data_IF_716922218066
#
_entry.id   IF_716922218066
#
_cell.length_a   1.000
_cell.length_b   1.000
_cell.length_c   1.000
_cell.angle_alpha   90.00
_cell.angle_beta   90.00
_cell.angle_gamma   90.00
#
_symmetry.space_group_name_H-M   'P 1'
#
loop_
_entity.id
_entity.type
_entity.pdbx_description
1 polymer ?
#
# COMPACT_ATOMS: atom_id res chain seq x y z
N UNK A 1 -3.30 -13.87 27.42
CA UNK A 1 -3.48 -13.09 26.78
C UNK A 1 -4.47 -12.68 25.96
N UNK A 2 -5.66 -11.92 25.78
CA UNK A 2 -6.56 -12.26 24.21
C UNK A 2 -5.93 -11.43 23.31
N UNK A 3 -5.85 -11.54 22.05
CA UNK A 3 -5.42 -11.06 20.63
C UNK A 3 -6.81 -10.46 20.03
N UNK A 4 -6.65 -9.39 19.14
CA UNK A 4 -7.18 -8.41 18.46
C UNK A 4 -7.39 -9.53 17.65
N UNK A 5 -9.25 -9.76 17.25
CA UNK A 5 -9.97 -9.66 15.52
C UNK A 5 -9.10 -8.78 14.54
N UNK A 6 -8.86 -9.64 13.37
CA UNK A 6 -8.44 -8.35 12.41
C UNK A 6 -9.89 -7.91 11.84
N UNK A 7 -10.82 -8.07 11.76
CA UNK A 7 -11.63 -7.81 11.20
C UNK A 7 -12.29 -6.50 12.28
N UNK A 8 -12.47 -6.37 13.34
CA UNK A 8 -13.67 -5.46 14.68
C UNK A 8 -12.25 -4.50 15.32
N UNK A 9 -11.18 -5.54 15.72
CA UNK A 9 -9.88 -5.12 16.56
C UNK A 9 -10.20 -5.27 18.00
N UNK A 10 -11.65 -5.97 18.41
CA UNK A 10 -11.56 -6.42 19.78
C UNK A 10 -10.97 -8.05 19.99
N UNK A 11 -10.46 -7.73 21.41
CA UNK A 11 -9.26 -9.07 21.55
C UNK A 11 -10.27 -10.18 22.38
N UNK A 12 -10.27 -10.88 21.40
CA UNK A 12 -11.53 -12.17 21.31
C UNK A 12 -10.39 -13.62 21.43
N UNK A 13 -9.39 -13.75 20.24
CA UNK A 13 -8.49 -15.06 20.07
C UNK A 13 -7.78 -14.56 21.40
N UNK A 14 -7.79 -16.09 21.67
CA UNK A 14 -6.74 -17.10 22.08
C UNK A 14 -5.66 -17.03 21.74
N UNK A 15 -5.25 -16.94 20.43
CA UNK A 15 -4.10 -17.07 19.67
C UNK A 15 -3.62 -15.68 18.83
N UNK A 16 -2.56 -15.27 18.18
CA UNK A 16 -2.56 -14.48 17.72
C UNK A 16 -3.30 -14.78 16.04
N UNK A 17 -3.82 -13.88 15.40
CA UNK A 17 -4.54 -13.93 14.40
C UNK A 17 -3.71 -14.56 13.19
N UNK A 18 -3.80 -15.28 12.42
CA UNK A 18 -3.39 -16.12 11.26
C UNK A 18 -3.86 -17.33 10.93
N UNK A 19 -5.03 -17.93 10.93
CA UNK A 19 -5.25 -19.70 10.53
C UNK A 19 -5.64 -19.93 12.06
N UNK A 20 -6.28 -19.40 13.24
CA UNK A 20 -6.27 -19.87 14.53
C UNK A 20 -7.72 -20.92 13.93
N UNK A 21 -8.58 -20.53 12.97
CA UNK A 21 -10.09 -21.48 12.93
C UNK A 21 -11.06 -20.57 14.18
N UNK A 22 -10.79 -19.55 14.49
CA UNK A 22 -11.73 -19.04 15.88
C UNK A 22 -12.70 -18.29 15.06
N UNK A 23 -13.77 -18.43 15.50
CA UNK A 23 -14.78 -17.47 15.56
C UNK A 23 -14.91 -16.14 15.82
N UNK A 24 -14.61 -15.18 15.40
CA UNK A 24 -15.10 -13.87 16.41
C UNK A 24 -16.19 -13.37 17.17
N UNK A 25 -16.63 -13.70 18.04
CA UNK A 25 -18.50 -13.60 18.92
C UNK A 25 -18.50 -12.17 18.34
N UNK A 26 -17.87 -11.42 18.21
CA UNK A 26 -18.40 -9.62 18.54
C UNK A 26 -18.69 -9.99 16.86
N UNK A 27 -18.19 -10.07 15.69
CA UNK A 27 -18.47 -9.88 14.59
C UNK A 27 -18.42 -10.69 13.70
N UNK A 28 -17.99 -11.84 14.00
CA UNK A 28 -18.28 -12.96 13.12
C UNK A 28 -17.67 -13.70 12.35
N UNK A 29 -16.75 -13.08 12.36
CA UNK A 29 -14.99 -13.26 11.05
C UNK A 29 -14.91 -14.72 11.90
N UNK A 30 -14.19 -15.87 10.95
CA UNK A 30 -13.90 -16.77 11.11
C UNK A 30 -12.04 -16.61 11.17
N UNK A 31 -10.97 -16.53 11.45
CA UNK A 31 -9.61 -16.21 11.27
C UNK A 31 -9.59 -18.18 10.79
N UNK A 32 -10.25 -18.09 9.30
CA UNK A 32 -9.27 -19.47 8.89
C UNK A 32 -7.77 -19.16 7.78
N UNK A 33 -7.13 -20.19 8.04
CA UNK A 33 -6.22 -20.12 7.29
C UNK A 33 -6.05 -19.85 5.96
N UNK A 34 -5.42 -19.11 5.18
CA UNK A 34 -5.64 -18.68 3.70
C UNK A 34 -4.69 -17.49 3.21
N UNK A 35 -4.92 -17.01 2.25
CA UNK A 35 -3.98 -16.38 1.25
C UNK A 35 -4.57 -15.12 1.55
N UNK A 36 -3.91 -13.84 2.41
CA UNK A 36 -4.78 -12.32 2.48
C UNK A 36 -4.80 -11.77 0.62
N UNK A 37 -6.11 -11.21 0.66
CA UNK A 37 -7.01 -10.81 1.56
C UNK A 37 -7.92 -11.60 1.94
N UNK A 38 -8.08 -13.27 1.45
CA UNK A 38 -9.43 -13.94 1.32
C UNK A 38 -8.23 -15.36 2.00
N UNK A 39 -9.08 -15.63 3.11
CA UNK A 39 -8.64 -16.52 4.08
C UNK A 39 -9.75 -17.84 3.81
N UNK A 40 -10.21 -18.07 2.64
CA UNK A 40 -10.96 -19.25 2.19
C UNK A 40 -12.01 -19.80 2.80
N UNK A 41 -12.42 -19.36 4.19
CA UNK A 41 -13.98 -20.20 4.62
C UNK A 41 -14.57 -19.05 4.49
N UNK A 42 -14.79 -17.37 4.78
CA UNK A 42 -15.38 -16.23 4.56
C UNK A 42 -16.19 -16.05 3.07
N UNK A 43 -17.04 -15.43 2.74
CA UNK A 43 -17.28 -15.30 1.70
C UNK A 43 -16.88 -13.80 0.96
N UNK A 44 -16.44 -12.98 2.04
CA UNK A 44 -16.27 -11.50 1.42
C UNK A 44 -14.46 -11.61 2.00
N UNK A 45 -13.26 -10.53 1.18
CA UNK A 45 -12.37 -10.32 1.47
C UNK A 45 -12.44 -9.78 3.41
N UNK A 46 -11.04 -9.35 3.86
CA UNK A 46 -11.05 -9.02 5.01
C UNK A 46 -11.85 -7.35 5.18
N UNK A 47 -10.98 -6.73 4.00
CA UNK A 47 -11.41 -5.36 3.53
C UNK A 47 -12.91 -5.08 3.59
N UNK A 48 -13.66 -5.77 2.68
CA UNK A 48 -15.10 -5.87 3.16
C UNK A 48 -15.57 -6.26 4.37
N UNK A 49 -15.16 -7.35 5.48
CA UNK A 49 -15.63 -7.43 6.51
C UNK A 49 -15.32 -6.59 7.52
N UNK A 50 -14.52 -5.42 7.46
CA UNK A 50 -14.01 -4.31 8.34
C UNK A 50 -15.21 -3.35 8.41
N UNK A 51 -15.38 -3.22 6.57
CA UNK A 51 -16.45 -2.24 6.19
C UNK A 51 -17.54 -2.59 6.61
N UNK A 52 -18.06 -3.92 6.66
CA UNK A 52 -19.25 -4.27 6.89
C UNK A 52 -19.51 -4.52 8.67
N UNK A 53 -18.66 -4.92 9.45
CA UNK A 53 -18.24 -4.54 10.93
C UNK A 53 -18.99 -3.12 11.08
N UNK A 54 -18.15 -1.71 10.58
CA UNK A 54 -18.43 -0.64 10.95
C UNK A 54 -19.80 -0.11 10.52
N UNK A 55 -20.13 -0.99 9.72
CA UNK A 55 -21.73 -0.05 9.38
C UNK A 55 -23.11 -1.15 10.24
N UNK A 56 -22.31 -2.59 10.30
CA UNK A 56 -23.86 -3.09 10.68
C UNK A 56 -23.34 -4.08 11.97
N UNK A 57 -22.11 -3.86 12.43
CA UNK A 57 -21.70 -4.66 13.44
C UNK A 57 -21.08 -6.32 13.37
N UNK A 58 -21.52 -6.72 12.38
CA UNK A 58 -21.03 -7.92 11.66
C UNK A 58 -19.98 -8.08 10.45
N UNK A 59 -19.28 -8.49 10.43
CA UNK A 59 -18.13 -8.99 9.19
C UNK A 59 -19.19 -9.44 7.70
N UNK A 60 -20.15 -9.64 8.08
CA UNK A 60 -20.62 -9.45 6.79
C UNK A 60 -22.68 -9.37 7.55
N UNK A 61 -23.81 -8.55 6.63
CA UNK A 61 -24.55 -7.85 7.19
C UNK A 61 -25.67 -8.87 7.50
N UNK A 62 -25.66 -10.61 6.94
CA UNK A 62 -26.39 -11.53 7.00
C UNK A 62 -25.82 -12.26 8.52
N UNK A 63 -25.03 -11.78 9.19
CA UNK A 63 -24.31 -12.54 10.49
C UNK A 63 -25.12 -11.62 11.80
N UNK A 64 -25.40 -10.59 11.65
CA UNK A 64 -26.15 -9.48 12.84
C UNK A 64 -26.49 -10.41 13.92
N UNK A 65 -27.14 -11.35 13.30
CA UNK A 65 -28.22 -11.87 14.53
C UNK A 65 -27.37 -12.93 15.57
N UNK A 66 -25.79 -13.59 14.83
CA UNK A 66 -24.91 -14.15 15.29
C UNK A 66 -23.91 -13.43 16.03
N UNK A 67 -23.91 -12.18 16.27
CA UNK A 67 -22.69 -11.04 16.76
C UNK A 67 -23.22 -10.94 18.56
N UNK A 68 -22.46 -10.58 19.22
CA UNK A 68 -22.62 -10.16 20.60
C UNK A 68 -21.45 -8.97 20.75
N UNK A 69 -22.22 -7.73 21.86
CA UNK A 69 -21.62 -6.79 22.03
C UNK A 69 -20.14 -7.45 22.70
N UNK A 70 -19.15 -6.69 23.16
CA UNK A 70 -17.98 -7.31 23.45
C UNK A 70 -17.82 -7.28 25.10
N UNK A 71 -17.16 -7.89 25.52
CA UNK A 71 -16.96 -8.36 27.19
C UNK A 71 -16.56 -7.30 27.50
N UNK A 72 -16.34 -7.15 28.58
CA UNK A 72 -15.60 -5.74 29.60
C UNK A 72 -14.03 -5.87 29.55
N UNK A 73 -13.82 -7.27 29.59
CA UNK A 73 -12.59 -7.93 29.44
C UNK A 73 -12.08 -8.03 28.25
N UNK A 74 -12.65 -7.77 27.02
CA UNK A 74 -12.21 -7.53 25.61
C UNK A 74 -12.10 -6.07 25.15
N UNK A 75 -11.04 -5.53 25.46
CA UNK A 75 -10.36 -4.20 25.04
C UNK A 75 -10.63 -4.28 23.69
N UNK A 76 -10.83 -3.34 22.81
CA UNK A 76 -10.37 -3.19 21.39
C UNK A 76 -9.10 -2.51 21.52
N UNK A 77 -8.51 -3.23 20.38
CA UNK A 77 -7.11 -2.86 20.12
C UNK A 77 -6.67 -1.18 20.24
N UNK A 78 -5.73 -0.33 20.62
CA UNK A 78 -5.60 0.56 20.64
C UNK A 78 -4.52 0.60 19.07
N UNK A 79 -3.79 -0.30 18.71
CA UNK A 79 -3.63 0.00 17.40
C UNK A 79 -4.04 -1.07 16.30
N UNK A 80 -5.30 -1.21 16.04
CA UNK A 80 -6.16 -1.85 15.22
C UNK A 80 -6.48 -0.48 14.45
N UNK A 81 -6.47 -0.43 13.10
CA UNK A 81 -6.69 0.57 12.37
C UNK A 81 -7.58 -0.64 11.28
N UNK A 82 -8.98 -0.71 10.85
CA UNK A 82 -9.23 -1.15 9.32
C UNK A 82 -8.62 -0.84 8.13
N UNK A 83 -8.63 -0.95 6.97
CA UNK A 83 -8.01 -0.80 5.89
C UNK A 83 -8.15 0.48 5.44
N UNK A 84 -9.15 0.80 5.67
CA UNK A 84 -9.69 2.33 4.78
C UNK A 84 -8.84 3.49 5.83
N UNK A 85 -8.63 3.19 7.44
CA UNK A 85 -8.43 4.10 8.08
C UNK A 85 -6.54 4.42 8.00
N UNK A 86 -5.83 2.66 7.87
CA UNK A 86 -4.95 2.56 7.88
C UNK A 86 -4.14 3.25 6.35
N UNK A 87 -4.95 3.25 5.24
CA UNK A 87 -4.76 3.91 3.97
C UNK A 87 -4.42 5.04 4.08
N UNK A 88 -5.43 6.01 4.75
CA UNK A 88 -5.52 7.31 4.80
C UNK A 88 -4.35 7.92 5.91
N UNK A 89 -4.09 6.93 6.94
CA UNK A 89 -2.70 7.76 7.62
C UNK A 89 -1.96 7.35 6.66
N UNK A 90 -1.50 6.11 5.53
CA UNK A 90 -0.42 5.81 4.89
C UNK A 90 -0.42 7.05 3.73
N UNK A 91 -1.63 7.66 3.08
CA UNK A 91 -1.58 8.92 2.10
C UNK A 91 -1.41 10.16 2.88
N UNK A 92 -1.48 10.32 3.64
CA UNK A 92 -1.03 11.85 4.84
C UNK A 92 0.45 11.61 5.29
N UNK A 93 0.75 10.32 5.75
CA UNK A 93 2.13 10.60 5.44
C UNK A 93 3.00 10.65 4.21
N UNK A 94 2.61 9.67 3.08
CA UNK A 94 3.32 10.14 1.92
C UNK A 94 3.09 11.48 1.89
N UNK A 95 2.36 12.28 1.67
CA UNK A 95 1.89 13.74 1.31
C UNK A 95 2.53 14.60 1.81
N UNK A 96 3.05 14.01 3.42
CA UNK A 96 3.80 14.65 3.86
C UNK A 96 5.22 14.83 4.36
N UNK A 97 5.81 13.57 3.95
CA UNK A 97 7.20 13.63 3.64
C UNK A 97 7.68 13.64 2.16
N UNK A 98 6.84 13.60 1.52
CA UNK A 98 7.57 14.44 0.13
C UNK A 98 6.73 15.78 -0.04
N UNK A 99 6.48 16.07 0.52
CA UNK A 99 5.58 17.57 0.27
C UNK A 99 6.69 18.35 -0.20
N UNK A 100 8.08 18.44 -0.03
CA UNK A 100 9.16 19.54 -0.87
C UNK A 100 9.78 18.83 -2.20
N UNK A 101 9.31 18.23 -2.24
CA UNK A 101 10.43 17.47 -3.56
C UNK A 101 9.85 18.02 -4.31
N UNK A 102 10.76 18.52 -5.69
CA UNK A 102 11.09 18.92 -6.78
C UNK A 102 11.34 18.10 -7.74
N UNK A 103 11.12 18.12 -8.63
CA UNK A 103 12.05 17.24 -10.04
C UNK A 103 13.51 17.83 -10.26
N UNK A 104 13.65 18.55 -10.08
CA UNK A 104 14.87 19.36 -9.68
C UNK A 104 16.15 18.74 -11.05
N UNK A 105 15.09 18.70 -12.22
CA UNK A 105 16.11 18.67 -13.81
C UNK A 105 15.82 17.05 -14.09
N UNK A 106 15.28 16.00 -13.32
CA UNK A 106 15.29 14.36 -13.54
C UNK A 106 14.28 14.74 -14.77
N UNK A 107 14.42 13.42 -15.42
CA UNK A 107 14.02 12.75 -16.52
C UNK A 107 12.21 13.32 -15.90
N UNK A 108 11.44 13.06 -17.32
CA UNK A 108 9.81 13.07 -17.29
C UNK A 108 9.25 11.56 -17.59
N UNK A 109 8.46 11.58 -17.14
CA UNK A 109 7.29 10.83 -17.88
C UNK A 109 7.16 10.27 -19.21
N UNK A 110 6.86 11.59 -20.12
CA UNK A 110 6.91 11.44 -21.55
C UNK A 110 8.25 11.02 -22.63
N UNK A 111 9.44 11.82 -21.37
CA UNK A 111 10.73 11.49 -21.54
C UNK A 111 10.95 9.99 -21.82
N UNK A 112 10.86 9.44 -20.40
CA UNK A 112 11.03 7.67 -20.51
C UNK A 112 9.91 6.94 -21.44
N UNK A 113 8.87 7.71 -21.86
CA UNK A 113 8.43 6.84 -23.02
C UNK A 113 8.56 6.66 -24.39
N UNK A 114 9.34 7.72 -24.45
CA UNK A 114 10.02 7.28 -26.02
C UNK A 114 11.24 6.94 -25.96
N UNK A 115 11.88 6.19 -24.67
CA UNK A 115 13.01 5.58 -24.62
C UNK A 115 12.55 4.10 -24.94
N UNK A 116 11.45 3.92 -23.81
CA UNK A 116 10.84 2.76 -24.24
C UNK A 116 10.12 2.03 -26.03
N UNK A 117 10.28 3.34 -26.58
CA UNK A 117 10.22 2.72 -28.31
C UNK A 117 11.10 3.31 -28.79
N UNK A 118 12.52 2.94 -28.70
CA UNK A 118 13.89 2.57 -29.25
C UNK A 118 14.86 3.56 -29.78
N UNK A 119 14.00 4.93 -29.98
CA UNK A 119 15.01 6.00 -30.11
C UNK A 119 15.77 7.67 -29.48
N UNK A 120 16.29 7.25 -28.63
CA UNK A 120 16.97 8.54 -27.85
C UNK A 120 17.82 9.60 -29.32
N UNK A 121 16.16 10.64 -28.81
CA UNK A 121 16.61 12.11 -30.08
C UNK A 121 16.29 13.19 -29.53
N UNK A 122 17.79 13.65 -29.00
CA UNK A 122 17.81 15.09 -27.89
C UNK A 122 16.64 15.98 -28.15
N UNK A 123 15.88 16.31 -29.51
CA UNK A 123 14.91 16.96 -29.69
C UNK A 123 13.40 16.54 -29.49
N UNK A 124 13.66 15.11 -29.72
CA UNK A 124 12.27 14.62 -29.18
C UNK A 124 11.92 14.63 -27.52
N UNK A 125 13.32 14.41 -27.03
CA UNK A 125 13.29 14.53 -25.39
C UNK A 125 12.97 15.84 -25.36
N UNK A 126 13.56 16.72 -25.43
CA UNK A 126 13.49 18.24 -25.11
C UNK A 126 11.55 18.40 -25.57
N UNK A 127 10.92 18.24 -26.47
CA UNK A 127 9.65 18.37 -27.05
C UNK A 127 8.94 17.59 -25.67
N UNK A 128 9.27 16.46 -25.24
CA UNK A 128 8.48 15.35 -24.71
C UNK A 128 8.49 16.27 -22.91
N UNK A 129 9.38 16.87 -22.68
CA UNK A 129 9.51 17.22 -21.62
C UNK A 129 8.48 18.36 -21.36
N UNK A 130 8.06 19.32 -22.33
CA UNK A 130 7.09 20.17 -22.04
C UNK A 130 5.87 19.45 -21.86
N UNK A 131 5.08 18.16 -21.97
CA UNK A 131 4.09 17.83 -21.49
C UNK A 131 4.28 16.98 -20.27
N UNK A 132 4.72 17.21 -19.44
CA UNK A 132 5.41 17.67 -17.95
C UNK A 132 5.26 18.71 -17.68
N UNK A 133 4.63 19.50 -17.63
CA UNK A 133 4.62 21.16 -16.80
C UNK A 133 4.66 21.10 -15.37
N UNK A 134 3.98 19.88 -14.92
CA UNK A 134 4.61 19.65 -13.20
C UNK A 134 5.61 19.85 -12.28
N UNK A 135 5.29 21.13 -11.42
CA UNK A 135 6.17 21.25 -10.77
C UNK A 135 6.20 20.62 -8.81
N UNK A 136 4.94 20.43 -8.86
CA UNK A 136 4.59 19.73 -7.82
C UNK A 136 4.10 18.46 -8.21
N UNK A 137 4.45 17.14 -7.45
CA UNK A 137 4.23 15.62 -7.77
C UNK A 137 2.46 16.02 -7.59
N UNK A 138 2.24 16.31 -6.37
CA UNK A 138 0.73 16.32 -6.24
C UNK A 138 -0.14 16.58 -7.20
N UNK A 139 0.06 17.61 -8.35
CA UNK A 139 -0.54 18.06 -9.39
C UNK A 139 -0.89 17.04 -10.70
N UNK A 140 0.04 16.50 -10.61
CA UNK A 140 0.12 15.56 -12.02
C UNK A 140 -1.54 14.89 -11.79
N UNK A 141 -1.97 14.99 -13.36
CA UNK A 141 -3.33 14.47 -13.38
C UNK A 141 -3.17 12.74 -13.13
N UNK A 142 -4.36 12.54 -13.02
CA UNK A 142 -4.66 11.12 -12.73
C UNK A 142 -4.61 10.04 -13.61
N UNK A 143 -4.97 10.17 -15.07
CA UNK A 143 -5.10 9.91 -15.97
C UNK A 143 -3.47 9.40 -16.79
N UNK A 144 -2.94 10.73 -16.54
CA UNK A 144 -1.30 10.69 -16.66
C UNK A 144 -0.82 9.85 -15.76
N UNK A 145 -0.99 9.15 -14.78
CA UNK A 145 -0.27 7.90 -13.74
C UNK A 145 -0.40 7.32 -14.28
N UNK A 146 -2.04 6.88 -14.35
CA UNK A 146 -2.76 5.42 -15.17
C UNK A 146 -2.00 5.23 -16.38
N UNK A 147 -2.16 6.18 -17.47
CA UNK A 147 -0.93 5.71 -18.72
C UNK A 147 0.45 5.47 -18.38
N UNK A 148 1.11 6.18 -17.91
CA UNK A 148 3.01 5.98 -17.44
C UNK A 148 3.38 5.02 -16.66
N UNK A 149 2.30 4.62 -15.39
CA UNK A 149 3.21 3.17 -14.65
C UNK A 149 3.98 2.59 -15.45
N UNK A 150 3.97 1.98 -16.18
CA UNK A 150 5.74 1.63 -16.92
C UNK A 150 6.41 1.99 -16.76
N UNK A 151 6.04 3.87 -17.14
CA UNK A 151 7.07 4.58 -17.53
C UNK A 151 8.54 4.69 -15.85
N UNK A 152 7.77 4.53 -14.93
CA UNK A 152 8.47 4.94 -13.48
C UNK A 152 9.66 4.00 -13.73
N UNK A 153 10.21 2.90 -13.60
CA UNK A 153 10.86 2.11 -13.58
C UNK A 153 12.44 2.71 -14.54
N UNK A 154 12.08 3.40 -15.33
CA UNK A 154 13.11 3.71 -16.62
C UNK A 154 13.55 5.61 -15.80
N UNK A 155 12.67 6.12 -15.14
CA UNK A 155 13.12 7.92 -14.49
C UNK A 155 14.70 7.16 -14.18
N UNK A 156 15.23 8.67 -14.25
CA UNK A 156 16.60 8.73 -13.60
C UNK A 156 16.65 8.75 -11.80
N UNK A 157 17.67 9.23 -11.22
CA UNK A 157 17.52 8.94 -9.59
C UNK A 157 16.22 10.13 -9.18
N UNK A 158 16.01 11.50 -9.76
CA UNK A 158 15.56 12.56 -9.25
C UNK A 158 14.21 12.82 -9.74
N UNK A 159 13.83 11.75 -11.43
CA UNK A 159 12.96 11.89 -11.16
C UNK A 159 11.88 10.91 -10.57
N UNK A 160 12.64 9.44 -10.58
CA UNK A 160 11.90 8.82 -9.55
C UNK A 160 11.94 9.29 -8.29
N UNK A 161 12.42 10.10 -7.43
CA UNK A 161 12.06 10.59 -6.16
C UNK A 161 11.22 11.97 -6.16
N UNK A 162 10.55 12.22 -7.62
CA UNK A 162 9.81 13.33 -7.30
C UNK A 162 8.33 12.37 -8.47
N UNK A 163 8.26 11.44 -8.88
CA UNK A 163 6.95 10.54 -9.57
C UNK A 163 6.70 9.39 -8.31
N UNK A 164 7.65 8.83 -7.96
CA UNK A 164 7.19 7.77 -6.74
C UNK A 164 6.17 8.40 -5.95
N UNK A 165 6.43 9.28 -5.23
CA UNK A 165 5.02 9.59 -4.10
C UNK A 165 3.52 9.66 -5.01
N UNK A 166 3.63 10.15 -6.19
CA UNK A 166 2.19 10.45 -6.91
C UNK A 166 1.84 9.01 -7.00
N UNK A 167 2.87 8.23 -7.79
CA UNK A 167 2.64 6.56 -7.98
C UNK A 167 1.88 5.92 -6.91
N UNK A 168 2.99 5.84 -5.82
CA UNK A 168 2.18 5.19 -4.39
C UNK A 168 0.99 6.21 -4.02
N UNK A 169 0.95 7.67 -4.04
CA UNK A 169 -0.74 7.95 -3.27
C UNK A 169 -1.79 7.79 -4.86
N UNK A 170 -1.60 7.85 -5.59
CA UNK A 170 -2.81 7.18 -6.78
C UNK A 170 -3.31 5.82 -6.46
N UNK A 171 -2.13 4.47 -6.78
CA UNK A 171 -2.69 3.53 -6.12
C UNK A 171 -3.48 3.77 -5.26
N UNK A 172 -2.89 4.18 -3.90
CA UNK A 172 -4.11 3.82 -2.58
C UNK A 172 -4.98 4.89 -2.95
N UNK A 173 -5.57 5.83 -3.88
CA UNK A 173 -6.32 6.52 -4.11
C UNK A 173 -7.40 5.63 -5.26
N UNK A 174 -7.21 4.61 -6.37
CA UNK A 174 -7.64 4.01 -7.08
C UNK A 174 -7.80 2.56 -6.46
N UNK A 175 -7.32 1.98 -5.16
CA UNK A 175 -7.29 0.85 -4.93
C UNK A 175 -8.95 0.15 -4.29
N UNK A 176 -9.56 -0.20 -5.12
CA UNK A 176 -10.94 -0.99 -4.44
C UNK A 176 -11.33 -1.89 -5.74
N UNK A 177 -12.16 -2.68 -5.09
CA UNK A 177 -12.37 -3.41 -4.26
C UNK A 177 -11.01 -4.60 -3.32
N UNK A 178 -10.39 -4.49 -4.60
CA UNK A 178 -9.29 -5.99 -4.61
C UNK A 178 -8.07 -5.10 -5.45
N UNK A 179 -7.09 -4.88 -4.79
CA UNK A 179 -5.84 -4.34 -5.32
C UNK A 179 -5.60 -5.00 -6.45
N UNK A 180 -6.51 -4.90 -7.43
CA UNK A 180 -6.17 -5.61 -9.32
C UNK A 180 -5.70 -4.32 -10.06
N UNK A 181 -4.95 -3.63 -9.74
CA UNK A 181 -4.43 -2.30 -10.78
C UNK A 181 -3.48 -2.70 -11.24
N UNK A 182 -2.90 -2.55 -12.58
CA UNK A 182 -1.41 -2.32 -13.00
C UNK A 182 -1.01 -1.30 -12.88
N UNK A 183 -1.36 0.17 -12.03
CA UNK A 183 -0.77 0.92 -11.57
C UNK A 183 0.06 0.82 -10.52
N UNK A 184 -0.54 -0.64 -9.55
CA UNK A 184 0.29 -1.24 -8.34
C UNK A 184 1.68 -1.53 -8.83
N UNK A 185 1.86 -2.19 -10.15
CA UNK A 185 2.68 -3.21 -10.50
C UNK A 185 4.37 -2.31 -10.76
N UNK A 186 4.36 -1.17 -11.48
CA UNK A 186 5.25 -0.25 -11.42
C UNK A 186 5.42 0.45 -10.49
N UNK A 187 5.13 0.68 -9.22
CA UNK A 187 5.81 0.82 -7.76
C UNK A 187 5.87 -0.08 -7.82
N UNK A 188 5.54 -1.53 -7.73
CA UNK A 188 6.07 -2.95 -6.84
C UNK A 188 7.26 -3.21 -7.44
N UNK A 189 7.31 -3.28 -8.91
CA UNK A 189 8.98 -3.54 -9.51
C UNK A 189 9.61 -2.65 -9.35
N UNK A 190 9.58 -1.20 -9.18
CA UNK A 190 10.69 -0.44 -8.59
C UNK A 190 11.09 -0.62 -7.58
N UNK A 191 10.81 -1.10 -6.50
CA UNK A 191 10.83 -1.13 -5.01
C UNK A 191 10.80 -2.33 -4.19
N UNK A 192 10.59 -3.70 -5.22
CA UNK A 192 11.12 -5.22 -4.35
C UNK A 192 12.31 -5.56 -4.75
N UNK A 193 13.15 -4.69 -5.04
CA UNK A 193 14.45 -5.24 -5.16
C UNK A 193 15.25 -4.99 -3.72
N UNK A 194 14.31 -4.28 -2.61
CA UNK A 194 14.91 -3.51 -1.93
C UNK A 194 15.48 -1.90 -1.89
N UNK A 195 16.14 -1.59 -0.49
CA UNK A 195 16.64 -0.26 -0.87
C UNK A 195 18.07 -0.27 -0.93
N UNK A 196 18.73 -1.26 -1.10
CA UNK A 196 20.12 -1.68 -1.20
C UNK A 196 20.40 -2.62 -2.53
N UNK A 197 19.83 -2.30 -3.25
CA UNK A 197 19.30 -2.87 -4.93
C UNK A 197 20.34 -1.94 -5.78
N UNK A 198 21.17 -2.71 -6.79
CA UNK A 198 22.36 -1.95 -7.06
C UNK A 198 21.51 -1.17 -8.39
N UNK A 199 20.86 -1.12 -8.40
CA UNK A 199 19.76 -0.44 -9.44
C UNK A 199 19.31 0.92 -8.79
N UNK A 200 18.39 0.35 -7.82
CA UNK A 200 17.74 2.13 -7.12
C UNK A 200 18.32 2.40 -6.08
N UNK A 201 19.25 1.81 -5.76
CA UNK A 201 20.35 2.39 -4.35
C UNK A 201 20.65 3.45 -4.55
N UNK A 202 21.09 4.15 -5.41
CA UNK A 202 21.36 5.93 -5.84
C UNK A 202 19.84 6.54 -5.59
N UNK A 203 19.18 6.57 -6.27
CA UNK A 203 17.65 7.00 -5.91
C UNK A 203 16.88 6.84 -4.61
N UNK A 204 17.35 6.02 -4.22
CA UNK A 204 16.63 5.68 -2.71
C UNK A 204 17.75 5.90 -1.15
N UNK A 205 18.86 6.10 -1.93
CA UNK A 205 19.68 6.86 -1.09
C UNK A 205 19.59 8.09 -1.05
N UNK A 206 18.75 9.32 -1.81
CA UNK A 206 18.28 10.67 -1.69
C UNK A 206 17.40 10.62 -0.81
N UNK A 207 16.70 9.64 -0.39
CA UNK A 207 15.32 9.62 0.49
C UNK A 207 15.81 9.96 1.87
N UNK A 208 14.99 10.58 2.65
CA UNK A 208 15.01 10.64 3.93
C UNK A 208 14.01 9.79 4.53
N UNK A 209 14.79 9.57 5.78
CA UNK A 209 14.46 8.85 6.91
C UNK A 209 12.39 8.42 6.45
N UNK A 210 11.86 9.67 7.16
CA UNK A 210 10.64 9.77 6.53
C UNK A 210 9.92 9.27 5.67
N UNK A 211 10.65 9.48 4.05
CA UNK A 211 10.24 9.09 2.70
C UNK A 211 10.29 7.36 2.51
N UNK A 212 11.34 7.24 2.99
CA UNK A 212 11.86 5.59 3.70
C UNK A 212 10.66 4.58 4.00
N UNK A 213 10.08 5.21 5.50
CA UNK A 213 9.18 4.71 6.36
C UNK A 213 7.95 4.90 5.54
N UNK A 214 7.46 5.68 4.93
CA UNK A 214 6.08 6.48 3.70
C UNK A 214 6.11 4.94 2.86
N UNK A 215 7.57 4.96 2.24
CA UNK A 215 7.16 3.70 1.42
C UNK A 215 7.26 2.38 1.50
N UNK A 216 8.20 2.58 3.14
CA UNK A 216 7.72 1.09 3.91
C UNK A 216 6.43 1.09 4.16
N UNK A 217 5.52 1.49 4.44
CA UNK A 217 4.40 1.26 5.16
C UNK A 217 3.59 1.15 3.95
N UNK A 218 3.78 1.65 2.60
CA UNK A 218 2.87 1.91 1.74
C UNK A 218 3.39 -0.03 1.37
N UNK A 219 4.36 -0.60 1.19
CA UNK A 219 4.85 -2.06 0.67
C UNK A 219 4.20 -2.58 1.81
N UNK A 220 4.31 -2.67 3.44
CA UNK A 220 3.75 -3.19 4.13
C UNK A 220 1.93 -3.44 4.00
N UNK A 221 1.75 -2.35 3.57
CA UNK A 221 -0.20 -2.53 3.58
C UNK A 221 -0.29 -3.15 2.48
N UNK A 222 0.27 -3.45 1.28
CA UNK A 222 -0.07 -4.22 0.08
C UNK A 222 0.40 -5.65 0.29
N UNK A 223 1.51 -5.66 1.53
CA UNK A 223 2.07 -7.15 1.69
C UNK A 223 0.56 -7.90 2.26
N UNK A 224 -0.13 -7.16 3.00
CA UNK A 224 -1.10 -7.49 3.97
C UNK A 224 -2.40 -7.79 3.08
N UNK A 225 -2.90 -6.60 2.66
CA UNK A 225 -4.18 -6.62 1.91
C UNK A 225 -4.12 -6.86 0.27
N UNK A 226 -3.51 -7.07 -0.33
CA UNK A 226 -3.72 -7.14 -1.49
C UNK A 226 -3.64 -8.41 -1.74
N UNK A 227 -3.70 -8.87 -3.60
CA UNK A 227 -4.00 -10.28 -3.82
C UNK A 227 -1.90 -10.70 -4.16
N UNK A 228 -2.07 -12.15 -4.21
CA UNK A 228 -0.79 -13.07 -4.30
C UNK A 228 0.01 -12.44 -5.14
N UNK A 229 -0.14 -11.91 -6.30
CA UNK A 229 0.72 -11.33 -6.75
C UNK A 229 1.34 -10.35 -6.37
N UNK A 230 0.83 -9.18 -6.16
CA UNK A 230 0.93 -8.33 -5.88
C UNK A 230 1.49 -8.27 -4.17
N UNK A 231 0.95 -9.19 -3.21
CA UNK A 231 1.53 -8.79 -1.79
C UNK A 231 3.01 -9.70 -2.19
N UNK A 232 2.83 -10.68 -3.00
CA UNK A 232 3.96 -11.26 -3.31
C UNK A 232 5.57 -10.57 -3.65
N UNK A 233 5.23 -9.47 -4.54
CA UNK A 233 6.54 -8.24 -4.55
C UNK A 233 6.61 -7.53 -3.51
N UNK A 234 5.54 -6.73 -3.17
CA UNK A 234 5.15 -6.33 -1.52
C UNK A 234 6.44 -6.89 -0.57
N UNK A 235 6.23 -8.42 -0.06
CA UNK A 235 6.36 -8.64 0.81
C UNK A 235 8.31 -9.43 0.52
N UNK A 236 8.74 -9.38 -1.00
CA UNK A 236 10.25 -9.33 -1.14
C UNK A 236 10.87 -8.33 -1.39
N UNK A 237 10.34 -7.16 -1.65
CA UNK A 237 10.99 -5.68 -0.92
C UNK A 237 10.74 -5.63 0.05
N UNK A 238 9.51 -6.08 1.13
CA UNK A 238 10.07 -6.09 2.86
C UNK A 238 11.51 -6.75 3.02
N UNK A 239 11.11 -8.06 2.67
CA UNK A 239 12.51 -8.86 3.01
C UNK A 239 13.98 -8.62 2.88
N UNK A 240 13.75 -7.69 1.10
CA UNK A 240 15.06 -7.12 0.75
C UNK A 240 15.99 -5.96 1.63
N UNK A 241 14.88 -5.17 2.91
CA UNK A 241 15.30 -4.45 3.61
C UNK A 241 14.38 -3.78 3.77
N UNK A 242 13.00 -3.27 3.07
CA UNK A 242 12.41 -2.31 3.65
C UNK A 242 11.59 -2.45 5.08
N UNK A 243 11.98 -3.74 5.05
CA UNK A 243 11.25 -4.15 6.25
C UNK A 243 11.88 -3.09 7.89
N UNK A 244 13.00 -2.79 7.57
CA UNK A 244 13.92 -1.97 8.76
C UNK A 244 13.00 -0.37 9.04
N UNK A 245 12.63 0.06 7.54
CA UNK A 245 11.92 1.10 7.85
C UNK A 245 10.54 1.56 8.08
N UNK A 246 9.90 -0.13 8.46
CA UNK A 246 8.47 -0.37 8.59
C UNK A 246 7.77 0.63 9.72
N UNK A 247 7.04 1.44 9.85
CA UNK A 247 6.74 2.12 10.85
C UNK A 247 5.99 1.26 12.07
N UNK A 248 6.83 1.46 13.45
CA UNK A 248 5.63 -0.04 14.31
C UNK A 248 4.46 0.32 14.39
N UNK A 249 3.92 1.47 13.98
CA UNK A 249 2.03 1.38 14.08
C UNK A 249 1.86 1.17 13.37
N UNK A 250 2.22 0.87 12.11
CA UNK A 250 1.66 0.06 10.68
C UNK A 250 2.29 -1.42 11.15
N UNK A 251 3.78 -2.07 11.82
CA UNK A 251 3.30 -3.10 12.01
C UNK A 251 2.22 -3.68 13.01
N UNK A 252 2.12 -2.99 14.39
CA UNK A 252 0.93 -3.32 15.28
C UNK A 252 -0.77 -3.46 14.08
N UNK A 253 -0.65 -2.54 13.42
CA UNK A 253 -1.98 -2.51 12.64
C UNK A 253 -2.04 -3.53 11.77
N UNK A 254 -1.11 -4.49 11.64
CA UNK A 254 -0.79 -5.45 9.91
C UNK A 254 -0.55 -6.77 10.99
N UNK A 255 -0.35 -6.50 12.34
CA UNK A 255 -0.10 -7.69 12.94
C UNK A 255 -1.48 -8.95 13.09
#
# INVERSE_FOLDING_TARGET
MLHPCPCCGYRTYTLPAGGTMQLCPVCFWEDAPGEAPYNGSNEVSLIQAQRHYLIHGACEAQFQGETRAPLTEEVRSTNWLSFDMLREKIIVSIERSFHKVAREGGTTLHQMDLVDGCCFEEKAMKAAEANDPETRWQDIPADKLSRFHGSLAFLDDLGFRFYLPAFMRHALMTAFPDIEHAEVDGVLWSLDGGPDNQYWQDSIALFELEQKQATAAFLQLIATFAEDSHAGYALKGLKKGWNAFVPAYIKEATL
#
